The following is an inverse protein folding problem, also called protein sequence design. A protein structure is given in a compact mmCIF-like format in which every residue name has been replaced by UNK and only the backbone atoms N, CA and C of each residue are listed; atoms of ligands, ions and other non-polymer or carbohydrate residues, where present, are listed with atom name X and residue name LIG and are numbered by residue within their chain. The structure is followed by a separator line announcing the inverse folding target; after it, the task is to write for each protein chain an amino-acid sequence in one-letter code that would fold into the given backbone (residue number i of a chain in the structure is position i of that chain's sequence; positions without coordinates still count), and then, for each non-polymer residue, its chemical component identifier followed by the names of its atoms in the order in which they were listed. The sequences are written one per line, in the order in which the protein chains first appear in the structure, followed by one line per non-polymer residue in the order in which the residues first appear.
data_IF_064120705612
#
_entry.id   IF_064120705612
#
_cell.length_a   1.000
_cell.length_b   1.000
_cell.length_c   1.000
_cell.angle_alpha   90.00
_cell.angle_beta   90.00
_cell.angle_gamma   90.00
#
_symmetry.space_group_name_H-M   'P 1'
#
loop_
_entity.id
_entity.type
_entity.pdbx_description
1 polymer ?
#
# COMPACT_ATOMS: atom_id res chain seq x y z
N UNK A 1 -6.24 -6.00 8.85
CA UNK A 1 -6.21 -4.88 8.07
C UNK A 1 -7.39 -4.47 7.78
N UNK A 2 -7.24 -3.15 7.26
CA UNK A 2 -8.39 -2.50 6.98
C UNK A 2 -8.29 -2.24 5.09
N UNK A 3 -7.30 -1.89 4.41
CA UNK A 3 -7.56 -2.20 2.81
C UNK A 3 -6.06 -2.29 2.15
N UNK A 4 -6.13 -2.76 0.74
CA UNK A 4 -4.97 -2.26 -0.25
C UNK A 4 -4.96 -2.40 -1.06
N UNK A 5 -4.34 -1.59 -1.76
CA UNK A 5 -4.15 -1.39 -3.36
C UNK A 5 -3.39 -1.83 -4.16
N UNK A 6 -3.39 -2.44 -5.29
CA UNK A 6 -2.80 -2.89 -5.91
C UNK A 6 -2.76 -3.03 -7.78
N UNK A 7 -1.71 -2.89 -8.39
CA UNK A 7 -1.43 -2.48 -9.46
C UNK A 7 -1.60 -3.38 -10.53
N UNK A 8 -2.65 -4.85 -10.71
CA UNK A 8 -3.23 -5.61 -11.47
C UNK A 8 -1.63 -6.89 -11.69
N UNK A 9 -0.30 -6.21 -10.89
CA UNK A 9 0.60 -7.04 -11.66
C UNK A 9 1.26 -8.31 -10.60
N UNK A 10 1.67 -9.21 -11.29
CA UNK A 10 1.45 -10.17 -10.41
C UNK A 10 3.25 -10.94 -10.45
N UNK A 11 3.80 -9.55 -11.47
CA UNK A 11 5.54 -10.01 -11.40
C UNK A 11 6.54 -9.36 -10.67
N UNK A 12 7.29 -9.84 -10.39
CA UNK A 12 8.46 -8.94 -8.88
C UNK A 12 9.03 -7.81 -9.51
N UNK A 13 9.22 -7.83 -10.66
CA UNK A 13 9.68 -6.28 -11.45
C UNK A 13 8.75 -5.31 -11.36
N UNK A 14 7.75 -5.18 -11.31
CA UNK A 14 6.56 -4.30 -11.30
C UNK A 14 5.54 -4.49 -10.53
N UNK A 15 5.51 -5.31 -9.78
CA UNK A 15 4.57 -5.06 -8.44
C UNK A 15 4.46 -4.28 -7.57
N UNK A 16 3.24 -3.39 -7.70
CA UNK A 16 3.23 -2.10 -6.91
C UNK A 16 1.72 -2.81 -5.70
N UNK A 17 2.20 -2.31 -4.49
CA UNK A 17 0.77 -2.48 -3.52
C UNK A 17 1.10 -1.49 -2.32
N UNK A 18 0.02 -0.89 -2.26
CA UNK A 18 0.07 -0.15 -1.00
C UNK A 18 -0.86 -0.60 -0.04
N UNK A 19 -0.42 -0.68 1.44
CA UNK A 19 -1.43 -1.60 2.69
C UNK A 19 -2.24 -0.33 3.48
N UNK A 20 -3.20 -0.26 4.28
CA UNK A 20 -3.50 0.06 4.83
C UNK A 20 -3.92 -0.63 6.19
N UNK A 21 -3.17 -0.49 7.02
CA UNK A 21 -3.88 -1.37 8.51
C UNK A 21 -3.81 0.02 9.57
N UNK A 22 -4.82 -0.41 10.22
CA UNK A 22 -4.98 -0.40 11.99
C UNK A 22 -4.56 -1.33 12.83
N UNK A 23 -3.19 -0.76 14.29
CA UNK A 23 -3.47 -1.75 15.16
C UNK A 23 -3.36 -0.48 16.08
N UNK A 24 -2.40 -0.10 16.92
CA UNK A 24 -2.55 1.09 17.84
C UNK A 24 -2.19 2.50 17.11
N UNK A 25 -1.54 2.36 15.99
CA UNK A 25 -1.43 3.65 14.99
C UNK A 25 -2.18 3.29 14.22
N UNK A 26 -2.18 4.12 12.66
CA UNK A 26 -2.56 3.82 11.44
C UNK A 26 -1.32 3.92 10.28
N UNK A 27 -1.30 2.22 9.89
CA UNK A 27 0.21 2.44 9.19
C UNK A 27 0.03 2.40 7.68
N UNK A 28 0.41 3.04 7.20
CA UNK A 28 0.78 3.17 5.73
C UNK A 28 1.59 2.37 5.15
N UNK A 29 1.90 0.91 4.34
CA UNK A 29 3.02 0.67 3.84
C UNK A 29 2.90 0.18 2.55
N UNK A 30 3.85 0.65 1.86
CA UNK A 30 4.05 0.78 0.02
C UNK A 30 5.28 0.24 -0.52
N UNK A 31 5.18 -0.93 -1.10
CA UNK A 31 5.92 -1.62 -2.16
C UNK A 31 6.02 -0.28 -3.24
N UNK A 32 7.64 0.12 -3.59
CA UNK A 32 7.88 0.76 -4.78
C UNK A 32 8.72 -0.32 -5.51
N UNK A 33 7.98 -0.72 -6.31
CA UNK A 33 8.58 -1.83 -7.55
C UNK A 33 9.71 -1.42 -8.61
N UNK A 34 10.88 -1.30 -8.18
CA UNK A 34 12.27 -1.45 -8.69
C UNK A 34 12.70 -2.94 -8.47
N UNK A 35 13.46 -3.15 -9.59
CA UNK A 35 13.36 -4.75 -10.03
C UNK A 35 14.18 -5.84 -8.89
N UNK A 36 14.90 -5.44 -8.47
CA UNK A 36 16.21 -5.86 -7.69
C UNK A 36 16.39 -5.85 -6.14
N UNK A 37 15.70 -4.77 -5.47
CA UNK A 37 15.58 -4.53 -3.67
C UNK A 37 13.95 -4.15 -3.76
N UNK A 38 13.22 -3.87 -4.30
CA UNK A 38 11.98 -3.76 -4.05
C UNK A 38 11.55 -3.21 -2.66
N UNK A 39 11.90 -1.91 -2.43
CA UNK A 39 11.48 -1.26 -1.32
C UNK A 39 10.42 -0.39 -0.57
N UNK A 40 10.11 -1.35 0.45
CA UNK A 40 9.28 -1.11 1.32
C UNK A 40 9.41 0.61 2.16
N UNK A 41 8.20 0.88 1.76
CA UNK A 41 7.97 2.77 2.81
C UNK A 41 7.20 2.31 3.64
N UNK A 42 7.18 2.55 4.95
CA UNK A 42 6.44 2.98 5.81
C UNK A 42 6.44 4.21 6.21
N UNK A 43 4.41 4.20 6.77
CA UNK A 43 4.63 5.63 7.72
C UNK A 43 3.33 5.13 8.69
N UNK A 44 3.92 5.72 9.89
CA UNK A 44 2.89 5.92 10.62
C UNK A 44 2.06 7.14 10.95
N UNK A 45 0.44 7.33 11.50
CA UNK A 45 -0.57 8.19 11.39
C UNK A 45 -1.22 7.79 12.49
N UNK A 46 -1.28 9.40 13.39
CA UNK A 46 -2.43 9.04 14.49
C UNK A 46 -4.15 8.83 14.19
N UNK A 47 -4.15 9.82 12.71
CA UNK A 47 -5.84 9.26 12.92
C UNK A 47 -5.82 8.26 10.97
N UNK A 48 -7.06 8.13 11.14
CA UNK A 48 -7.17 7.21 9.65
C UNK A 48 -7.38 8.49 8.46
N UNK A 49 -7.72 9.64 8.69
CA UNK A 49 -7.66 10.44 7.15
C UNK A 49 -6.54 10.77 6.81
N UNK A 50 -5.56 10.97 8.15
CA UNK A 50 -3.83 11.41 7.50
C UNK A 50 -3.33 9.79 6.75
N UNK A 51 -3.85 8.80 7.48
CA UNK A 51 -3.40 7.65 6.46
C UNK A 51 -3.73 7.83 5.23
N UNK A 52 -5.17 7.70 4.95
CA UNK A 52 -5.96 7.53 3.84
C UNK A 52 -5.01 8.63 2.94
N UNK A 53 -4.94 10.31 3.12
CA UNK A 53 -4.64 10.77 2.06
C UNK A 53 -3.25 10.16 2.04
N UNK A 54 -2.60 9.76 2.34
CA UNK A 54 -1.18 9.39 2.59
C UNK A 54 -1.45 8.36 1.38
N UNK A 55 -2.21 7.35 1.29
CA UNK A 55 -2.58 6.68 0.43
C UNK A 55 -3.17 6.65 -0.89
N UNK A 56 -4.06 7.90 -1.05
CA UNK A 56 -4.39 8.88 -2.00
C UNK A 56 -3.04 9.18 -2.55
N UNK A 57 -1.99 9.93 -2.29
CA UNK A 57 -1.04 10.24 -2.39
C UNK A 57 -0.09 9.13 -3.57
N UNK A 58 0.02 8.41 -3.01
CA UNK A 58 0.88 7.13 -3.36
C UNK A 58 0.31 6.51 -4.30
N UNK A 59 -1.13 6.20 -4.79
CA UNK A 59 -2.24 6.17 -5.46
C UNK A 59 -1.86 6.48 -6.62
N UNK A 60 -2.12 8.04 -6.47
CA UNK A 60 -2.26 9.18 -7.69
C UNK A 60 -0.39 9.49 -8.22
N UNK A 61 0.35 8.91 -7.44
CA UNK A 61 1.16 9.49 -7.69
C UNK A 61 1.92 8.87 -8.99
N UNK A 62 1.62 7.52 -9.02
CA UNK A 62 2.12 6.43 -9.85
C UNK A 62 1.21 6.37 -11.12
N UNK A 63 0.26 6.94 -11.39
CA UNK A 63 -0.49 7.38 -12.94
C UNK A 63 -0.78 6.17 -12.81
N UNK A 64 -0.94 4.64 -12.46
CA UNK A 64 -0.92 3.38 -13.28
C UNK A 64 -2.63 3.24 -12.41
N UNK A 65 -3.07 2.13 -13.09
CA UNK A 65 -4.48 1.39 -13.00
C UNK A 65 -4.27 0.89 -11.79
N UNK A 66 -4.66 1.04 -10.30
CA UNK A 66 -5.25 0.81 -8.87
C UNK A 66 -6.28 0.06 -8.39
N UNK A 67 -6.07 -0.47 -8.14
CA UNK A 67 -7.44 -2.08 -7.45
C UNK A 67 -7.66 -2.50 -6.52
N UNK A 68 -8.27 -1.76 -5.48
CA UNK A 68 -8.78 -1.39 -4.01
C UNK A 68 -9.09 -3.32 -3.72
N UNK A 69 -8.79 -3.97 -2.65
CA UNK A 69 -9.01 -4.61 -1.70
C UNK A 69 -9.68 -4.49 -0.29
N UNK A 70 -10.47 -4.68 0.63
CA UNK A 70 -10.64 -4.26 1.75
C UNK A 70 -11.05 -5.51 2.84
N UNK A 71 -10.61 -5.25 3.62
CA UNK A 71 -10.96 -6.84 4.97
C UNK A 71 -10.03 -7.65 4.28
N UNK A 72 -11.19 -9.11 4.44
CA UNK A 72 -10.16 -10.48 3.96
C UNK A 72 -9.44 -10.79 3.24
N UNK A 73 -10.02 -10.05 1.80
CA UNK A 73 -9.37 -10.42 0.69
C UNK A 73 -8.20 -9.74 0.24
N UNK A 74 -7.68 -8.66 1.52
CA UNK A 74 -6.28 -7.99 1.54
C UNK A 74 -5.29 -8.82 2.14
N UNK A 75 -4.19 -9.23 1.14
CA UNK A 75 -3.21 -10.01 2.44
C UNK A 75 -2.44 -9.33 2.83
N UNK A 76 -1.75 -9.81 3.67
CA UNK A 76 -0.70 -9.11 4.55
C UNK A 76 0.28 -8.26 3.96
N UNK A 77 1.18 -6.74 4.17
CA UNK A 77 1.98 -6.62 3.73
C UNK A 77 3.27 -7.04 4.08
N UNK A 78 4.35 -6.99 3.46
CA UNK A 78 5.92 -7.98 3.92
C UNK A 78 6.07 -7.28 4.96
N UNK A 79 6.33 -8.46 6.24
CA UNK A 79 7.15 -8.27 7.32
C UNK A 79 8.63 -7.53 7.44
#
# INVERSE_FOLDING_TARGET
MVARWWNGTWGRLSRRDVWLAREVRWHVVARAGDSETGKVLRWEFGTEEEARQMVKRLVQADGGQWREQTGDAATQPPR
#
